data_IF_611536024880
#
_entry.id   IF_611536024880
#
_cell.length_a   1.000
_cell.length_b   1.000
_cell.length_c   1.000
_cell.angle_alpha   90.00
_cell.angle_beta   90.00
_cell.angle_gamma   90.00
#
_symmetry.space_group_name_H-M   'P 1'
#
loop_
_entity.id
_entity.type
_entity.pdbx_description
1 polymer ?
#
# COMPACT_ATOMS: atom_id res chain seq x y z
N UNK A 1 30.49 30.75 1.61
CA UNK A 1 28.94 29.41 2.36
C UNK A 1 28.74 29.25 1.08
N UNK A 2 28.89 27.67 0.97
CA UNK A 2 28.50 27.16 -0.33
C UNK A 2 26.62 26.63 0.05
N UNK A 3 25.96 27.33 -0.43
CA UNK A 3 24.50 27.06 -0.28
C UNK A 3 24.26 25.57 -0.50
N UNK A 4 23.68 25.13 0.41
CA UNK A 4 23.37 23.41 0.19
C UNK A 4 22.29 23.56 -0.94
N UNK A 5 22.40 22.35 -1.54
CA UNK A 5 21.34 22.35 -3.03
C UNK A 5 20.00 22.03 -2.01
N UNK A 6 19.23 22.85 -1.94
CA UNK A 6 17.62 22.87 -1.23
C UNK A 6 16.22 21.64 -2.76
N UNK A 7 15.72 21.59 -1.78
CA UNK A 7 14.63 20.70 -2.26
C UNK A 7 12.97 21.86 -2.07
N UNK A 8 12.98 22.46 -2.82
CA UNK A 8 11.76 23.18 -2.68
C UNK A 8 10.46 22.46 -2.86
N UNK A 9 9.32 23.27 -2.26
CA UNK A 9 7.91 22.79 -2.73
C UNK A 9 7.38 23.62 -3.59
N UNK A 10 6.45 23.76 -4.36
CA UNK A 10 6.32 24.60 -5.64
C UNK A 10 4.78 24.91 -5.25
N UNK A 11 4.59 25.83 -5.36
CA UNK A 11 2.78 26.71 -5.02
C UNK A 11 2.77 26.62 -6.72
N UNK A 12 0.98 26.14 -6.62
CA UNK A 12 0.86 25.81 -7.70
C UNK A 12 -0.94 25.77 -7.73
N UNK A 13 -1.75 26.30 -8.83
CA UNK A 13 -3.26 26.44 -9.02
C UNK A 13 -3.56 25.11 -9.33
N UNK A 14 -4.66 24.44 -8.69
CA UNK A 14 -5.09 23.06 -9.26
C UNK A 14 -6.97 23.83 -9.84
N UNK A 15 -6.87 23.02 -10.96
CA UNK A 15 -8.32 23.07 -11.77
C UNK A 15 -8.63 21.54 -11.55
N UNK A 16 -10.24 21.64 -11.54
CA UNK A 16 -10.38 20.19 -11.90
C UNK A 16 -11.62 19.52 -12.94
N UNK A 17 -11.41 19.18 -13.78
CA UNK A 17 -12.23 18.86 -14.38
C UNK A 17 -13.20 17.60 -14.47
N UNK A 18 -14.81 17.71 -14.20
CA UNK A 18 -15.33 16.96 -13.75
C UNK A 18 -16.29 16.64 -15.34
N UNK A 19 -16.43 15.74 -15.40
CA UNK A 19 -16.82 14.92 -16.38
C UNK A 19 -16.04 14.59 -17.87
N UNK A 20 -15.05 14.57 -17.86
CA UNK A 20 -14.24 14.21 -18.78
C UNK A 20 -14.11 12.79 -19.07
N UNK A 21 -14.77 12.71 -20.76
CA UNK A 21 -14.95 11.16 -20.95
C UNK A 21 -13.91 10.71 -21.81
N UNK A 22 -12.21 10.96 -21.59
CA UNK A 22 -10.93 10.24 -21.78
C UNK A 22 -10.27 10.27 -20.02
N UNK A 23 -10.99 10.08 -18.89
CA UNK A 23 -10.44 9.94 -17.81
C UNK A 23 -11.29 8.62 -17.42
N UNK A 24 -10.25 8.24 -16.93
CA UNK A 24 -10.66 6.25 -16.65
C UNK A 24 -12.03 6.56 -15.21
N UNK A 25 -12.22 7.60 -14.63
CA UNK A 25 -13.37 7.83 -13.46
C UNK A 25 -13.86 9.49 -13.66
N UNK A 26 -13.62 9.87 -15.13
CA UNK A 26 -14.77 11.01 -15.71
C UNK A 26 -13.79 12.40 -14.81
N UNK A 27 -12.90 12.18 -14.11
CA UNK A 27 -12.01 13.71 -13.48
C UNK A 27 -10.44 13.69 -14.29
N UNK A 28 -10.43 14.80 -14.10
CA UNK A 28 -8.98 15.18 -14.65
C UNK A 28 -8.48 16.13 -13.84
N UNK A 29 -7.48 16.36 -12.64
CA UNK A 29 -6.60 17.71 -12.27
C UNK A 29 -5.83 17.78 -13.01
N UNK A 30 -5.68 19.47 -12.90
CA UNK A 30 -4.88 20.03 -13.72
C UNK A 30 -4.24 21.19 -13.11
N UNK A 31 -2.61 20.50 -13.32
CA UNK A 31 -1.93 22.12 -12.27
C UNK A 31 -1.27 22.80 -12.76
N UNK A 32 -1.27 23.61 -12.53
CA UNK A 32 -0.56 24.93 -13.04
C UNK A 32 0.37 25.60 -12.12
N UNK A 33 1.79 25.94 -12.84
CA UNK A 33 2.50 26.24 -12.14
C UNK A 33 3.65 26.87 -12.76
N UNK A 34 4.99 27.91 -12.31
CA UNK A 34 5.70 28.12 -13.05
C UNK A 34 6.96 27.78 -12.07
N UNK A 35 8.10 27.28 -13.39
CA UNK A 35 9.60 26.74 -12.92
C UNK A 35 10.21 28.25 -12.50
N UNK A 36 11.02 28.07 -11.25
CA UNK A 36 12.14 28.92 -11.16
C UNK A 36 13.25 29.18 -11.64
N UNK A 37 14.04 30.73 -11.54
CA UNK A 37 14.69 30.56 -12.15
C UNK A 37 16.32 30.04 -12.77
N UNK A 38 16.37 29.39 -11.42
CA UNK A 38 17.91 28.80 -11.58
C UNK A 38 17.57 26.99 -11.19
N UNK A 39 17.75 26.81 -12.81
CA UNK A 39 17.04 25.26 -12.77
C UNK A 39 18.29 24.18 -13.25
N UNK A 40 19.58 24.77 -13.13
CA UNK A 40 20.67 24.13 -13.40
C UNK A 40 21.08 22.72 -12.60
N UNK A 41 20.77 21.41 -13.44
CA UNK A 41 20.80 20.21 -12.21
C UNK A 41 19.63 19.86 -11.38
N UNK A 42 18.76 20.54 -11.45
CA UNK A 42 17.47 20.55 -10.91
C UNK A 42 16.44 19.20 -11.82
N UNK A 43 15.60 19.02 -10.64
CA UNK A 43 14.89 18.02 -11.30
C UNK A 43 13.28 18.47 -10.94
N UNK A 44 12.18 18.89 -11.68
CA UNK A 44 10.81 18.60 -10.81
C UNK A 44 10.13 17.37 -10.16
N UNK A 45 9.76 16.67 -9.29
CA UNK A 45 10.16 15.86 -9.12
C UNK A 45 8.07 15.53 -8.20
N UNK A 46 7.50 14.90 -8.29
CA UNK A 46 6.49 14.30 -7.53
C UNK A 46 6.17 13.42 -7.52
N UNK A 47 5.14 12.21 -6.63
CA UNK A 47 4.61 11.03 -6.15
C UNK A 47 2.77 11.13 -6.82
N UNK A 48 3.15 10.03 -7.60
CA UNK A 48 1.64 9.74 -7.88
C UNK A 48 1.03 8.42 -7.64
N UNK A 49 0.06 8.12 -7.29
CA UNK A 49 -0.92 6.97 -6.78
C UNK A 49 -1.97 6.92 -7.94
N UNK A 50 -1.50 5.73 -8.51
CA UNK A 50 -2.72 4.74 -9.48
C UNK A 50 -3.53 6.02 -10.31
N UNK A 51 -2.67 6.83 -11.35
CA UNK A 51 -2.98 8.08 -12.02
C UNK A 51 -2.19 7.84 -13.17
N UNK A 52 -3.16 8.22 -14.56
CA UNK A 52 -2.34 8.26 -15.78
C UNK A 52 -1.59 9.76 -15.40
N UNK A 53 -0.54 9.84 -15.78
CA UNK A 53 0.22 11.65 -16.04
C UNK A 53 0.42 12.05 -17.31
N UNK A 54 0.33 13.38 -17.14
CA UNK A 54 0.93 13.89 -18.48
C UNK A 54 1.66 15.43 -18.37
N UNK A 55 2.41 15.41 -18.45
CA UNK A 55 3.22 16.76 -17.91
C UNK A 55 3.66 17.75 -19.51
N UNK A 56 3.67 18.91 -19.14
CA UNK A 56 3.76 19.50 -20.60
C UNK A 56 4.97 20.94 -20.17
N UNK A 57 5.63 21.08 -20.79
CA UNK A 57 6.41 22.45 -20.57
C UNK A 57 6.03 23.39 -21.38
N UNK A 58 5.38 24.29 -21.44
CA UNK A 58 5.14 25.97 -22.49
C UNK A 58 4.08 24.91 -23.75
N UNK A 59 3.15 24.00 -23.19
CA UNK A 59 2.43 23.65 -24.28
C UNK A 59 2.90 22.02 -25.16
N UNK A 60 3.98 22.24 -24.57
CA UNK A 60 5.01 20.80 -25.68
C UNK A 60 5.22 19.84 -24.07
N UNK A 61 3.89 18.39 -24.35
CA UNK A 61 4.05 17.33 -23.52
C UNK A 61 5.81 16.85 -23.78
N UNK A 62 6.27 16.42 -22.58
CA UNK A 62 7.32 16.34 -21.73
C UNK A 62 7.79 14.80 -21.10
N UNK A 63 6.60 14.82 -20.72
CA UNK A 63 6.13 12.93 -20.31
C UNK A 63 4.80 12.69 -20.48
N UNK A 64 4.58 11.48 -20.54
CA UNK A 64 3.40 9.96 -20.22
C UNK A 64 3.53 9.21 -19.78
N UNK A 65 2.62 9.04 -19.42
CA UNK A 65 2.36 7.54 -18.37
C UNK A 65 1.30 7.24 -17.92
N UNK A 66 0.87 6.54 -19.11
CA UNK A 66 -0.84 6.23 -19.38
C UNK A 66 -1.45 4.51 -19.05
N UNK A 67 -2.37 4.34 -18.14
CA UNK A 67 -2.65 2.79 -18.58
C UNK A 67 -2.99 2.37 -19.63
N UNK A 68 -2.53 1.22 -19.89
CA UNK A 68 -3.06 0.14 -21.51
C UNK A 68 -4.66 0.24 -21.06
N UNK A 69 -5.80 0.41 -21.20
CA UNK A 69 -7.37 0.23 -20.99
C UNK A 69 -7.39 -1.08 -21.58
N UNK A 70 -6.49 -1.58 -22.95
CA UNK A 70 -7.72 -2.68 -23.13
C UNK A 70 -6.62 -4.06 -22.30
N UNK A 71 -5.86 -4.33 -20.97
CA UNK A 71 -5.49 -4.93 -20.13
C UNK A 71 -6.13 -4.42 -18.60
N UNK A 72 -7.21 -5.18 -18.02
CA UNK A 72 -7.73 -5.57 -16.94
C UNK A 72 -6.39 -5.36 -16.18
N UNK A 73 -5.67 -5.81 -15.88
CA UNK A 73 -4.27 -5.98 -15.21
C UNK A 73 -3.40 -4.72 -15.22
N UNK A 74 -3.67 -3.87 -16.51
CA UNK A 74 -2.68 -2.80 -16.26
C UNK A 74 -3.18 -1.53 -15.15
N UNK A 75 -2.18 -0.68 -14.65
CA UNK A 75 -2.33 -0.29 -14.19
C UNK A 75 -1.18 0.75 -14.13
N UNK A 76 -1.21 2.07 -13.87
CA UNK A 76 0.25 2.64 -13.50
C UNK A 76 0.67 2.29 -12.31
N UNK A 77 0.52 2.12 -11.01
CA UNK A 77 1.37 1.57 -9.85
C UNK A 77 1.36 3.58 -9.13
N UNK A 78 1.75 3.04 -8.14
CA UNK A 78 2.27 4.45 -7.04
C UNK A 78 3.94 4.63 -7.56
N UNK A 79 4.19 5.57 -8.34
CA UNK A 79 5.32 6.02 -8.55
C UNK A 79 5.95 6.96 -8.71
N UNK A 80 7.03 7.85 -8.39
CA UNK A 80 7.74 8.83 -8.59
C UNK A 80 8.02 9.33 -10.27
N UNK A 81 7.38 10.45 -10.49
CA UNK A 81 7.95 11.14 -11.17
C UNK A 81 8.73 12.17 -11.17
N UNK A 82 10.23 11.66 -12.18
CA UNK A 82 11.52 12.85 -12.01
C UNK A 82 12.02 13.30 -13.00
N UNK A 83 11.31 14.45 -13.73
CA UNK A 83 11.95 15.06 -14.65
C UNK A 83 13.30 15.68 -14.51
N UNK A 84 13.88 15.76 -15.51
CA UNK A 84 15.30 16.57 -15.58
C UNK A 84 14.94 17.98 -16.23
N UNK A 85 15.17 19.58 -15.23
CA UNK A 85 15.02 20.36 -15.91
C UNK A 85 16.06 21.06 -16.41
N UNK A 86 16.08 21.75 -17.73
CA UNK A 86 17.33 22.70 -18.03
C UNK A 86 17.39 24.02 -17.91
N UNK A 87 18.50 24.61 -18.30
CA UNK A 87 18.83 26.30 -17.93
C UNK A 87 17.23 26.61 -19.26
N UNK A 88 17.34 26.29 -20.33
CA UNK A 88 15.87 26.87 -20.86
C UNK A 88 14.66 26.85 -20.73
N UNK A 89 14.47 26.05 -19.54
CA UNK A 89 12.99 25.61 -18.89
C UNK A 89 12.95 26.80 -17.62
N UNK A 90 13.67 27.46 -17.53
CA UNK A 90 13.98 28.84 -16.51
C UNK A 90 12.41 29.41 -16.84
N UNK A 91 11.75 29.76 -16.00
CA UNK A 91 10.20 31.17 -15.87
C UNK A 91 9.25 30.04 -16.72
N UNK A 92 9.05 29.20 -17.53
CA UNK A 92 8.31 28.38 -18.33
C UNK A 92 7.68 28.00 -17.30
N UNK A 93 6.05 27.68 -17.76
CA UNK A 93 5.02 27.44 -17.65
C UNK A 93 5.03 25.76 -17.24
N UNK A 94 4.35 25.19 -16.51
CA UNK A 94 4.20 23.66 -15.98
C UNK A 94 3.23 23.29 -16.22
N UNK A 95 2.41 22.31 -16.86
CA UNK A 95 0.79 22.10 -16.63
C UNK A 95 1.26 20.42 -16.70
N UNK A 96 0.68 20.03 -14.93
CA UNK A 96 0.52 18.65 -15.12
C UNK A 96 -0.86 18.49 -14.98
N UNK A 97 -1.45 17.03 -16.03
CA UNK A 97 -2.50 16.49 -16.03
C UNK A 97 -2.33 15.01 -15.24
N UNK A 98 -3.11 14.86 -14.35
CA UNK A 98 -3.37 13.66 -13.69
C UNK A 98 -4.76 12.98 -13.64
N UNK A 99 -4.71 12.20 -14.16
CA UNK A 99 -6.48 11.12 -14.25
C UNK A 99 -6.40 10.48 -13.64
N UNK A 100 -6.92 10.05 -12.43
CA UNK A 100 -7.06 9.15 -11.27
C UNK A 100 -7.76 7.73 -12.38
N UNK A 101 -7.08 6.77 -11.57
CA UNK A 101 -7.70 5.58 -12.33
C UNK A 101 -9.01 5.00 -11.69
N UNK A 102 -8.73 5.46 -10.04
CA UNK A 102 -10.03 5.10 -9.08
C UNK A 102 -10.29 5.86 -8.56
N UNK A 103 -11.58 5.49 -8.06
CA UNK A 103 -12.48 6.52 -7.21
C UNK A 103 -11.69 6.82 -6.05
N UNK A 104 -11.14 6.32 -5.34
CA UNK A 104 -10.76 6.66 -4.08
C UNK A 104 -9.08 7.37 -4.32
N UNK A 105 -8.77 7.05 -5.38
CA UNK A 105 -7.68 7.93 -5.54
C UNK A 105 -7.74 9.37 -5.82
N UNK A 106 -8.79 9.89 -6.42
CA UNK A 106 -9.29 11.37 -6.62
C UNK A 106 -9.09 12.38 -5.96
N UNK A 107 -9.38 12.02 -4.41
CA UNK A 107 -9.11 13.60 -3.55
C UNK A 107 -7.43 13.05 -2.84
N UNK A 108 -6.21 12.59 -3.74
CA UNK A 108 -5.01 12.39 -2.74
C UNK A 108 -4.33 13.68 -3.23
N UNK A 109 -3.69 14.57 -2.21
CA UNK A 109 -2.70 15.31 -2.24
C UNK A 109 -1.76 14.83 -3.16
N UNK A 110 -1.02 16.01 -4.08
CA UNK A 110 -0.21 16.16 -4.68
C UNK A 110 0.88 17.04 -4.16
N UNK A 111 2.31 16.45 -3.83
CA UNK A 111 3.39 17.58 -3.80
C UNK A 111 4.23 17.86 -4.66
N UNK A 112 4.48 19.07 -5.27
CA UNK A 112 5.57 19.34 -6.80
C UNK A 112 6.72 19.70 -5.81
N UNK A 113 7.78 18.91 -6.06
CA UNK A 113 9.08 19.64 -5.75
C UNK A 113 10.21 20.09 -6.67
N UNK A 114 10.40 20.93 -7.00
CA UNK A 114 12.06 21.36 -7.12
C UNK A 114 13.36 21.31 -7.20
N UNK A 115 13.68 20.53 -7.17
CA UNK A 115 15.43 20.38 -6.68
C UNK A 115 16.14 19.43 -7.00
N UNK A 116 17.35 19.61 -6.29
CA UNK A 116 18.43 17.95 -6.82
C UNK A 116 17.55 17.08 -6.06
N UNK A 117 17.93 15.69 -6.42
CA UNK A 117 17.26 14.51 -6.41
C UNK A 117 17.84 14.03 -4.41
N UNK A 118 18.85 14.49 -4.13
CA UNK A 118 19.87 14.01 -2.91
C UNK A 118 19.07 14.48 -1.64
N UNK A 119 18.43 16.08 -1.91
CA UNK A 119 17.73 16.09 -0.65
C UNK A 119 16.67 15.52 -0.66
N UNK A 120 15.60 15.84 -1.61
CA UNK A 120 14.73 15.08 -1.72
C UNK A 120 14.59 13.63 -0.87
N UNK A 121 15.42 12.86 -1.40
CA UNK A 121 15.94 11.39 -0.80
C UNK A 121 16.35 11.40 0.57
N UNK A 122 16.69 12.45 1.42
CA UNK A 122 16.93 12.18 2.74
C UNK A 122 15.30 12.35 3.21
N UNK A 123 14.74 13.31 2.72
CA UNK A 123 13.62 13.91 3.36
C UNK A 123 12.78 12.88 3.50
N UNK A 124 12.20 11.97 2.28
CA UNK A 124 12.06 10.44 2.08
C UNK A 124 12.85 9.34 3.60
N UNK A 125 13.50 9.38 3.28
CA UNK A 125 14.58 8.51 3.82
C UNK A 125 14.04 8.65 5.71
N UNK A 126 13.66 9.55 5.87
CA UNK A 126 14.04 10.28 7.45
C UNK A 126 12.52 9.97 7.59
N UNK A 127 11.27 9.87 6.71
CA UNK A 127 10.17 9.69 7.34
C UNK A 127 9.89 8.10 7.15
N UNK A 128 10.47 7.63 5.94
CA UNK A 128 9.53 5.95 5.14
C UNK A 128 11.14 5.38 6.01
N UNK A 129 12.01 5.10 6.94
CA UNK A 129 13.26 4.52 6.84
C UNK A 129 12.62 3.74 8.00
N UNK A 130 12.11 4.59 9.16
CA UNK A 130 11.12 3.39 10.04
C UNK A 130 10.43 2.44 9.95
N UNK A 131 9.41 2.87 9.04
CA UNK A 131 8.61 1.92 8.40
C UNK A 131 9.40 1.04 7.42
N UNK A 132 10.04 0.99 6.76
CA UNK A 132 11.13 0.10 5.94
C UNK A 132 11.70 -0.91 6.79
N UNK A 133 12.17 -0.37 7.77
CA UNK A 133 13.20 -0.93 8.99
C UNK A 133 12.01 -2.53 9.35
N UNK A 134 11.06 -1.68 10.35
CA UNK A 134 10.22 -2.73 10.92
C UNK A 134 9.56 -3.44 9.51
N UNK A 135 8.78 -3.08 8.58
CA UNK A 135 8.67 -4.02 7.59
C UNK A 135 9.72 -5.12 7.16
N UNK A 136 11.16 -4.89 7.01
CA UNK A 136 11.97 -5.83 7.22
C UNK A 136 12.31 -6.92 7.89
N UNK A 137 12.14 -6.04 9.74
CA UNK A 137 12.05 -6.78 10.57
C UNK A 137 11.38 -8.04 10.53
N UNK A 138 10.34 -7.33 10.46
CA UNK A 138 8.49 -8.24 10.53
C UNK A 138 8.68 -9.66 9.72
N UNK A 139 9.51 -9.47 7.86
CA UNK A 139 9.82 -10.28 7.26
C UNK A 139 10.56 -11.04 7.62
N UNK A 140 11.87 -11.25 8.17
CA UNK A 140 12.94 -11.70 9.13
C UNK A 140 12.66 -12.35 10.33
N UNK A 141 11.25 -11.80 10.86
CA UNK A 141 11.04 -12.90 11.95
C UNK A 141 9.78 -13.43 11.56
N UNK A 142 9.01 -13.11 10.33
CA UNK A 142 7.86 -13.89 10.20
C UNK A 142 8.29 -15.44 9.01
N UNK A 143 9.38 -15.07 8.64
CA UNK A 143 10.43 -16.20 8.31
C UNK A 143 10.94 -17.06 9.38
N UNK A 144 11.66 -16.81 9.91
CA UNK A 144 12.06 -17.32 11.15
C UNK A 144 10.71 -18.00 11.83
N UNK A 145 9.48 -17.63 11.95
CA UNK A 145 8.31 -18.35 12.47
C UNK A 145 8.25 -19.28 11.76
N UNK A 146 8.20 -19.34 10.57
CA UNK A 146 7.57 -20.25 9.61
C UNK A 146 8.74 -21.24 9.48
N UNK A 147 10.12 -21.55 9.67
CA UNK A 147 10.61 -22.35 9.70
C UNK A 147 10.94 -22.84 10.95
N UNK A 148 10.80 -22.56 12.08
CA UNK A 148 10.18 -22.90 13.70
C UNK A 148 9.15 -23.67 13.32
N UNK A 149 7.54 -23.30 12.78
CA UNK A 149 6.69 -24.00 12.83
C UNK A 149 6.88 -25.16 11.89
N UNK A 150 7.78 -25.13 10.85
CA UNK A 150 7.83 -26.17 9.79
C UNK A 150 8.41 -27.02 10.74
N UNK A 151 9.77 -27.01 11.05
CA UNK A 151 10.76 -27.68 11.92
C UNK A 151 9.75 -28.59 12.95
N UNK A 152 8.98 -28.10 14.12
CA UNK A 152 8.25 -28.44 15.00
C UNK A 152 6.80 -29.59 14.58
N UNK A 153 6.42 -28.72 13.41
CA UNK A 153 5.39 -29.84 12.88
C UNK A 153 5.92 -31.25 12.67
N UNK A 154 7.47 -31.42 11.86
CA UNK A 154 7.95 -32.69 11.39
C UNK A 154 7.97 -33.46 12.91
N UNK A 155 8.33 -32.81 13.90
CA UNK A 155 9.16 -33.48 15.10
C UNK A 155 8.19 -33.92 16.13
N UNK A 156 7.46 -32.61 16.54
CA UNK A 156 6.16 -33.09 17.40
C UNK A 156 4.86 -32.79 17.23
N UNK A 157 4.62 -32.05 16.20
CA UNK A 157 2.92 -32.05 15.64
C UNK A 157 2.35 -30.86 16.73
N UNK A 158 3.41 -30.65 17.58
CA UNK A 158 2.42 -29.45 18.85
C UNK A 158 2.30 -28.01 18.69
N UNK A 159 3.38 -27.63 17.71
CA UNK A 159 3.27 -26.13 17.26
C UNK A 159 2.93 -25.79 16.03
N UNK A 160 1.80 -26.02 15.59
CA UNK A 160 1.13 -25.94 14.36
C UNK A 160 0.97 -24.67 14.04
N UNK A 161 0.90 -23.71 15.72
CA UNK A 161 -0.26 -22.37 15.43
C UNK A 161 1.27 -21.30 14.89
N UNK A 162 2.61 -21.75 14.79
CA UNK A 162 3.37 -20.76 14.78
C UNK A 162 3.89 -20.46 12.98
N UNK A 163 2.97 -20.97 12.27
CA UNK A 163 3.52 -21.05 10.73
C UNK A 163 2.30 -19.91 10.10
N UNK A 164 1.03 -20.21 10.98
CA UNK A 164 0.18 -18.96 10.38
C UNK A 164 0.62 -17.48 10.85
N UNK A 165 1.20 -17.43 11.99
CA UNK A 165 1.68 -16.23 13.01
C UNK A 165 2.93 -15.90 12.12
N UNK A 166 3.75 -16.66 11.53
CA UNK A 166 4.75 -16.13 10.55
C UNK A 166 4.29 -15.66 9.45
N UNK A 167 3.00 -16.06 9.04
CA UNK A 167 2.57 -15.61 7.38
C UNK A 167 2.34 -14.51 7.71
N UNK A 168 1.45 -14.29 8.64
CA UNK A 168 0.95 -12.71 9.49
C UNK A 168 2.41 -11.53 9.46
N UNK A 169 3.19 -12.03 9.97
CA UNK A 169 4.53 -11.08 10.22
C UNK A 169 4.93 -11.16 8.74
N UNK A 170 5.44 -11.85 8.16
CA UNK A 170 5.76 -12.14 6.51
C UNK A 170 4.61 -11.02 5.79
N UNK A 171 3.23 -11.13 5.62
CA UNK A 171 2.57 -10.28 4.88
C UNK A 171 2.45 -8.55 5.11
N UNK A 172 2.40 -8.68 6.59
CA UNK A 172 2.35 -7.34 7.52
C UNK A 172 3.83 -6.70 6.83
N UNK A 173 4.75 -7.23 6.99
CA UNK A 173 6.05 -6.88 6.78
C UNK A 173 6.09 -6.32 5.10
N UNK A 174 5.79 -7.15 4.43
CA UNK A 174 5.77 -6.91 3.08
C UNK A 174 4.94 -5.17 2.20
N UNK A 175 3.50 -5.62 3.34
CA UNK A 175 2.71 -4.81 2.80
C UNK A 175 3.28 -3.87 3.59
N UNK A 176 4.10 -2.78 4.44
CA UNK A 176 5.11 -2.17 4.96
C UNK A 176 5.99 -1.41 3.77
N UNK A 177 6.56 -2.39 3.45
CA UNK A 177 7.37 -2.27 2.86
C UNK A 177 7.03 -1.99 1.28
N UNK A 178 5.94 -2.43 0.69
CA UNK A 178 5.52 -2.11 -0.36
C UNK A 178 5.01 -0.63 -0.34
N UNK A 179 4.20 -0.23 0.64
CA UNK A 179 3.64 1.14 1.07
C UNK A 179 4.20 1.96 1.11
N UNK A 180 5.87 2.16 1.52
CA UNK A 180 6.88 3.33 1.56
C UNK A 180 6.38 3.58 0.36
N UNK A 181 7.18 5.02 0.02
CA UNK A 181 7.50 5.76 -0.78
C UNK A 181 9.04 5.91 -1.07
N UNK A 182 9.46 5.52 -0.40
CA UNK A 182 11.42 5.47 -0.13
C UNK A 182 11.43 3.85 -1.69
N UNK A 183 10.49 2.87 -1.49
CA UNK A 183 10.89 1.80 -1.91
C UNK A 183 10.54 1.94 -3.48
N UNK A 184 9.55 2.79 -3.58
CA UNK A 184 9.54 3.23 -5.56
C UNK A 184 10.64 4.36 -6.28
N UNK A 185 11.12 4.57 -5.04
CA UNK A 185 12.23 5.80 -5.14
C UNK A 185 13.42 4.65 -5.65
N UNK A 186 13.77 3.92 -4.73
CA UNK A 186 14.72 2.57 -4.96
C UNK A 186 14.72 2.12 -5.89
N UNK A 187 13.62 1.27 -6.51
CA UNK A 187 13.61 0.55 -7.48
C UNK A 187 12.62 1.25 -8.44
N UNK A 188 12.58 1.92 -8.88
CA UNK A 188 11.92 2.54 -10.11
C UNK A 188 11.47 1.86 -11.40
N UNK A 189 10.34 1.78 -11.97
CA UNK A 189 9.75 1.00 -13.08
C UNK A 189 9.10 -0.36 -12.46
N UNK A 190 9.53 -0.63 -11.08
CA UNK A 190 7.95 -1.71 -10.63
C UNK A 190 7.04 -1.48 -9.58
N UNK A 191 6.73 -0.02 -10.06
CA UNK A 191 5.59 0.53 -9.29
C UNK A 191 3.91 -0.39 -9.00
N UNK A 192 4.05 -1.25 -10.66
CA UNK A 192 2.61 -1.59 -10.69
C UNK A 192 2.74 -2.78 -9.48
N UNK A 193 3.75 -4.12 -9.64
CA UNK A 193 4.40 -5.16 -8.21
C UNK A 193 4.38 -4.60 -6.73
N UNK A 194 5.06 -3.30 -6.55
CA UNK A 194 4.54 -2.74 -5.35
C UNK A 194 3.27 -2.53 -4.80
N UNK A 195 2.28 -1.88 -6.05
CA UNK A 195 0.81 -1.99 -5.94
C UNK A 195 -0.02 -2.87 -5.30
N UNK A 196 0.52 -3.62 -6.18
CA UNK A 196 -0.31 -5.36 -6.13
C UNK A 196 0.51 -6.24 -4.70
N UNK A 197 1.58 -6.00 -4.33
CA UNK A 197 2.43 -6.86 -3.32
C UNK A 197 1.75 -6.29 -2.18
N UNK A 198 1.34 -4.99 -2.13
CA UNK A 198 0.52 -4.45 -0.95
C UNK A 198 -1.01 -4.29 -0.94
N UNK A 199 -1.39 -4.60 -1.94
CA UNK A 199 -2.63 -4.95 -1.69
C UNK A 199 -2.95 -6.40 -1.62
N UNK A 200 -1.97 -7.49 -1.62
CA UNK A 200 -2.40 -8.81 -1.71
C UNK A 200 -1.95 -9.51 -0.39
N UNK A 201 -0.60 -8.12 0.51
CA UNK A 201 -0.43 -8.57 1.17
C UNK A 201 -1.33 -8.40 2.53
N UNK A 202 -2.60 -7.16 2.89
CA UNK A 202 -3.30 -6.84 3.22
C UNK A 202 -4.37 -7.53 3.14
N UNK A 203 -4.81 -8.08 1.79
CA UNK A 203 -5.70 -8.75 2.30
C UNK A 203 -5.81 -10.14 2.37
N UNK A 204 -4.82 -10.81 2.44
CA UNK A 204 -4.51 -12.16 2.65
C UNK A 204 -3.78 -12.28 4.43
N UNK A 205 -3.28 -11.15 5.04
CA UNK A 205 -3.39 -11.43 6.54
C UNK A 205 -4.52 -11.36 7.69
N UNK A 206 -5.46 -11.17 7.60
CA UNK A 206 -6.76 -11.68 8.04
C UNK A 206 -7.29 -13.06 8.09
N UNK A 207 -7.23 -13.50 7.31
CA UNK A 207 -6.69 -14.98 6.99
C UNK A 207 -6.11 -15.77 7.37
N UNK A 208 -4.66 -15.14 7.82
CA UNK A 208 -3.61 -16.10 8.45
C UNK A 208 -3.65 -15.88 10.15
N UNK A 209 -4.52 -14.41 10.39
CA UNK A 209 -4.84 -13.86 11.75
C UNK A 209 -5.91 -15.55 11.95
N UNK A 210 -7.20 -15.49 11.41
CA UNK A 210 -8.08 -15.68 12.01
C UNK A 210 -7.57 -17.73 12.19
N UNK A 211 -6.76 -18.02 11.37
CA UNK A 211 -6.10 -19.47 10.80
C UNK A 211 -4.86 -19.78 11.88
N UNK A 212 -4.34 -18.83 12.65
CA UNK A 212 -3.64 -18.42 13.50
C UNK A 212 -4.66 -19.21 15.07
N UNK A 213 -5.68 -18.16 15.02
CA UNK A 213 -6.91 -18.40 16.37
C UNK A 213 -7.57 -19.68 16.23
N UNK A 214 -7.41 -19.89 15.18
CA UNK A 214 -8.16 -21.63 14.81
C UNK A 214 -7.75 -22.56 15.32
N UNK A 215 -6.05 -22.50 14.89
CA UNK A 215 -5.13 -23.56 15.36
C UNK A 215 -4.90 -23.67 17.07
N UNK A 216 -4.79 -22.12 17.64
CA UNK A 216 -4.50 -21.87 18.57
C UNK A 216 -5.59 -22.53 19.98
N UNK A 217 -7.09 -22.08 19.13
CA UNK A 217 -8.35 -22.41 19.93
C UNK A 217 -8.53 -23.99 20.04
N UNK A 218 -8.06 -25.13 19.29
CA UNK A 218 -8.37 -26.47 19.35
C UNK A 218 -9.21 -27.16 20.55
N UNK A 219 -9.00 -26.67 21.87
CA UNK A 219 -9.70 -27.20 22.63
C UNK A 219 -11.32 -26.53 23.02
N UNK A 220 -11.45 -25.12 22.32
CA UNK A 220 -12.56 -24.55 22.81
C UNK A 220 -13.50 -24.80 21.55
N UNK A 221 -14.69 -25.35 21.92
CA UNK A 221 -15.37 -25.97 20.30
C UNK A 221 -16.30 -24.69 19.62
N UNK A 222 -16.90 -23.54 20.87
CA UNK A 222 -17.49 -22.37 20.24
C UNK A 222 -16.42 -21.23 19.41
N UNK A 223 -14.97 -21.23 20.04
CA UNK A 223 -14.15 -20.49 19.15
C UNK A 223 -14.16 -21.41 18.08
N UNK A 224 -13.58 -22.74 17.77
CA UNK A 224 -13.48 -22.85 16.69
C UNK A 224 -14.07 -22.77 15.65
N UNK A 225 -15.77 -23.01 16.27
CA UNK A 225 -16.75 -23.01 15.19
C UNK A 225 -16.45 -21.76 14.37
N UNK A 226 -16.52 -20.04 15.60
CA UNK A 226 -16.67 -19.03 14.37
C UNK A 226 -15.49 -18.73 14.25
N UNK A 227 -14.24 -19.26 14.16
CA UNK A 227 -12.77 -18.95 13.71
C UNK A 227 -12.87 -19.56 12.47
N UNK A 228 -13.57 -20.76 12.46
CA UNK A 228 -14.05 -21.94 10.81
C UNK A 228 -15.07 -21.04 10.03
N UNK A 229 -15.97 -20.01 10.55
CA UNK A 229 -16.76 -19.20 9.29
C UNK A 229 -15.91 -18.13 9.08
N UNK A 230 -14.94 -17.36 10.13
CA UNK A 230 -14.47 -16.40 9.73
C UNK A 230 -12.92 -16.76 8.54
N UNK A 231 -12.65 -17.81 8.47
CA UNK A 231 -11.62 -18.52 7.74
C UNK A 231 -12.06 -18.38 6.26
N UNK A 232 -13.76 -19.26 6.30
CA UNK A 232 -14.35 -18.91 5.01
C UNK A 232 -14.25 -18.01 4.57
N UNK A 233 -15.13 -17.30 5.43
CA UNK A 233 -15.64 -15.61 5.16
C UNK A 233 -14.67 -15.23 4.01
N UNK A 234 -13.18 -15.26 4.78
CA UNK A 234 -11.76 -14.14 4.30
C UNK A 234 -11.69 -14.83 2.96
N UNK A 235 -11.65 -16.21 2.85
CA UNK A 235 -10.88 -16.71 1.63
C UNK A 235 -12.11 -16.24 1.09
N UNK A 236 -13.66 -16.64 0.90
CA UNK A 236 -14.82 -16.09 -0.11
C UNK A 236 -14.40 -14.61 -0.95
N UNK A 237 -14.25 -13.80 0.10
CA UNK A 237 -14.13 -12.27 0.47
C UNK A 237 -12.66 -12.06 -0.71
N UNK A 238 -11.35 -12.73 -0.50
CA UNK A 238 -10.39 -12.58 -1.77
C UNK A 238 -10.74 -13.17 -2.68
N UNK A 239 -11.11 -14.31 -2.92
CA UNK A 239 -11.33 -14.87 -4.38
C UNK A 239 -12.43 -14.26 -4.62
N UNK A 240 -13.55 -13.56 -4.25
CA UNK A 240 -14.68 -12.61 -5.59
C UNK A 240 -13.91 -11.61 -5.55
N UNK A 241 -13.18 -10.71 -4.81
CA UNK A 241 -12.77 -9.77 -5.45
C UNK A 241 -11.45 -10.00 -6.42
N UNK A 242 -10.56 -11.19 -6.44
CA UNK A 242 -10.02 -11.49 -7.63
C UNK A 242 -10.86 -11.81 -8.77
N UNK A 243 -12.19 -12.53 -8.37
CA UNK A 243 -13.18 -12.80 -9.74
C UNK A 243 -13.54 -11.74 -10.04
N UNK A 244 -13.97 -10.59 -9.18
CA UNK A 244 -14.31 -9.14 -9.67
C UNK A 244 -13.41 -8.72 -10.81
N UNK A 245 -11.89 -8.41 -10.08
CA UNK A 245 -10.78 -8.00 -10.72
C UNK A 245 -10.91 -8.28 -12.20
N UNK A 246 -10.74 -9.67 -12.26
CA UNK A 246 -10.25 -10.71 -13.65
C UNK A 246 -11.55 -10.44 -14.52
N UNK A 247 -12.89 -10.16 -14.05
CA UNK A 247 -14.25 -10.16 -14.72
C UNK A 247 -13.83 -8.61 -14.86
N UNK A 248 -13.18 -7.65 -14.66
CA UNK A 248 -13.20 -6.05 -14.79
C UNK A 248 -14.35 -5.85 -14.35
N UNK A 249 -15.25 -6.37 -13.46
CA UNK A 249 -16.44 -5.63 -12.57
C UNK A 249 -16.08 -4.54 -11.43
N UNK A 250 -15.03 -4.64 -10.85
CA UNK A 250 -14.66 -4.25 -9.79
C UNK A 250 -12.97 -4.21 -10.14
N UNK A 251 -12.45 -2.99 -10.01
CA UNK A 251 -10.84 -2.95 -9.68
C UNK A 251 -10.38 -3.30 -8.25
N UNK A 252 -9.48 -4.06 -8.09
CA UNK A 252 -8.40 -4.71 -6.84
C UNK A 252 -8.89 -3.61 -5.81
N UNK A 253 -7.97 -2.30 -6.18
CA UNK A 253 -8.22 -1.40 -5.51
C UNK A 253 -9.02 -0.97 -5.12
N UNK A 254 -10.22 -0.20 -5.25
CA UNK A 254 -11.90 -0.29 -4.82
C UNK A 254 -12.41 -1.25 -4.12
N UNK A 255 -11.98 -2.65 -4.59
CA UNK A 255 -12.43 -3.34 -3.40
C UNK A 255 -11.80 -3.90 -2.09
N UNK A 256 -10.99 -3.14 -2.46
CA UNK A 256 -9.72 -2.91 -0.67
C UNK A 256 -10.21 -1.96 0.23
N UNK A 257 -11.09 -0.80 -0.04
CA UNK A 257 -11.59 -0.24 0.85
C UNK A 257 -12.73 -0.77 1.63
N UNK A 258 -13.61 -1.80 0.38
CA UNK A 258 -14.61 -2.68 1.35
C UNK A 258 -13.96 -3.34 2.13
N UNK A 259 -12.80 -4.43 1.50
CA UNK A 259 -12.22 -5.37 2.40
C UNK A 259 -12.11 -4.80 3.74
N UNK A 260 -11.41 -3.56 3.89
CA UNK A 260 -10.79 -2.56 5.13
C UNK A 260 -11.95 -2.62 6.18
N UNK A 261 -13.15 -2.33 5.49
CA UNK A 261 -14.05 -2.02 6.83
C UNK A 261 -14.51 -3.50 7.19
N UNK A 262 -14.72 -4.80 6.22
CA UNK A 262 -15.07 -6.30 6.65
C UNK A 262 -13.62 -6.45 7.65
N UNK A 263 -12.18 -6.05 7.54
CA UNK A 263 -11.23 -6.41 8.71
C UNK A 263 -11.74 -5.60 9.70
N UNK A 264 -12.32 -4.13 9.71
CA UNK A 264 -12.40 -4.03 11.32
C UNK A 264 -13.43 -4.65 11.68
N UNK A 265 -14.78 -4.58 10.80
CA UNK A 265 -15.85 -5.61 11.70
C UNK A 265 -15.32 -6.70 12.12
N UNK A 266 -14.86 -7.82 11.57
CA UNK A 266 -14.13 -8.67 12.31
C UNK A 266 -12.98 -8.64 12.87
N UNK A 267 -12.21 -7.34 13.62
CA UNK A 267 -11.24 -7.63 14.43
C UNK A 267 -12.33 -7.44 15.59
N UNK A 268 -13.12 -6.18 15.59
CA UNK A 268 -13.87 -5.80 16.85
C UNK A 268 -14.84 -7.06 16.95
N UNK A 269 -15.42 -7.78 16.51
CA UNK A 269 -16.40 -8.84 16.28
C UNK A 269 -15.06 -9.96 17.18
N UNK A 270 -13.78 -9.91 17.10
CA UNK A 270 -13.27 -10.99 17.61
C UNK A 270 -12.58 -10.65 19.08
N UNK A 271 -12.32 -9.15 18.92
CA UNK A 271 -12.37 -8.80 20.32
C UNK A 271 -13.65 -8.71 21.44
N UNK A 272 -14.92 -8.40 21.13
CA UNK A 272 -16.30 -8.39 21.43
C UNK A 272 -15.86 -10.27 22.01
N UNK A 273 -15.69 -11.22 21.21
CA UNK A 273 -15.98 -12.57 21.61
C UNK A 273 -15.34 -12.90 22.25
N UNK A 274 -13.60 -12.31 22.54
CA UNK A 274 -12.78 -12.79 23.48
C UNK A 274 -13.12 -12.48 24.76
N UNK A 275 -13.50 -10.98 24.93
CA UNK A 275 -13.91 -9.93 25.86
C UNK A 275 -15.16 -11.46 26.96
N UNK A 276 -16.31 -11.34 26.25
CA UNK A 276 -17.57 -12.35 26.40
C UNK A 276 -16.66 -13.61 27.00
N UNK A 277 -16.16 -14.58 26.72
CA UNK A 277 -15.51 -16.00 26.61
C UNK A 277 -14.12 -16.10 27.73
N UNK A 278 -13.58 -14.92 27.95
CA UNK A 278 -12.16 -14.92 28.93
C UNK A 278 -13.02 -15.07 30.40
N UNK A 279 -13.96 -14.33 30.93
CA UNK A 279 -14.97 -15.41 32.48
C UNK A 279 -15.06 -16.53 32.39
N UNK A 280 -15.37 -17.22 31.42
CA UNK A 280 -15.22 -18.61 31.71
C UNK A 280 -13.94 -19.69 31.07
N UNK A 281 -13.09 -19.03 30.87
CA UNK A 281 -11.26 -19.73 30.50
C UNK A 281 -10.72 -18.81 31.33
N UNK A 282 -10.40 -18.18 32.48
CA UNK A 282 -9.84 -17.37 33.59
C UNK A 282 -8.68 -18.22 33.85
N UNK A 283 -8.85 -19.79 34.09
CA UNK A 283 -7.86 -20.07 34.28
C UNK A 283 -6.60 -20.42 34.04
N UNK A 284 -7.08 -20.79 32.35
CA UNK A 284 -6.30 -21.36 31.22
C UNK A 284 -5.22 -20.37 31.11
N UNK A 285 -3.66 -20.39 31.10
CA UNK A 285 -2.44 -19.92 30.98
C UNK A 285 -2.18 -19.31 29.58
N UNK A 286 -2.44 -20.55 28.78
CA UNK A 286 -2.29 -20.13 27.22
C UNK A 286 -3.66 -18.97 26.80
N UNK A 287 -5.01 -19.38 27.10
CA UNK A 287 -5.79 -17.94 26.77
C UNK A 287 -5.19 -16.61 27.27
N UNK A 288 -4.61 -16.57 28.57
CA UNK A 288 -3.93 -15.13 28.93
C UNK A 288 -2.75 -14.56 28.04
N UNK A 289 -2.16 -15.65 28.09
CA UNK A 289 -0.50 -15.44 26.67
C UNK A 289 -1.43 -14.71 25.56
N UNK A 290 -2.28 -15.50 25.07
CA UNK A 290 -3.12 -15.46 23.69
C UNK A 290 -3.40 -14.04 23.88
N UNK A 291 -4.42 -13.43 25.11
CA UNK A 291 -4.69 -12.07 25.19
C UNK A 291 -3.56 -10.96 25.42
N UNK A 292 -2.10 -11.05 26.25
CA UNK A 292 -1.03 -10.73 26.02
C UNK A 292 -0.48 -10.26 24.88
N UNK A 293 -1.08 -11.38 23.82
CA UNK A 293 -0.19 -10.96 22.76
C UNK A 293 -1.48 -10.17 21.65
N UNK A 294 -2.18 -10.12 21.70
CA UNK A 294 -3.35 -8.99 20.63
C UNK A 294 -2.89 -7.69 21.65
#
# INVERSE_FOLDING_TARGET
RREQPTCQEINYTEMVEENDPDAPVGVTRIFHFQLNSDLAGKQLMFYVINANTRVYIQGKRVYDRSRDASNPVSGTGCYWVNLPLIRADSGKEVVVEIQPIYRATVDRTITFYEGVRYPLFWKLFRHDALFLLIGVLLVIFGIFYLLIGVYYRMKMQSALYLSPLGMVAVLVGLWKIADTRLITWLIPGHALFFSYLSMFSIMFAPFFVALYIHMSARKTGSIRKVTSVLLVVNAVLVLAAFAAHLLRLLALRESQELYNYCILVQALFLLVFEICIYPKHKDDMRHRLFLLSM
#
